data_IF_985218481178
#
_entry.id   IF_985218481178
#
_cell.length_a   1.000
_cell.length_b   1.000
_cell.length_c   1.000
_cell.angle_alpha   90.00
_cell.angle_beta   90.00
_cell.angle_gamma   90.00
#
_symmetry.space_group_name_H-M   'P 1'
#
loop_
_entity.id
_entity.type
_entity.pdbx_description
1 polymer ?
#
# COMPACT_ATOMS: atom_id res chain seq x y z
N UNK A 1 2.02 -1.39 24.71
CA UNK A 1 1.14 -1.02 23.30
C UNK A 1 -0.47 -1.61 23.05
N UNK A 2 -1.33 -0.97 22.78
CA UNK A 2 -2.39 -1.22 22.63
C UNK A 2 -2.59 -1.94 21.19
N UNK A 3 -3.57 -3.05 20.95
CA UNK A 3 -4.31 -3.35 19.28
C UNK A 3 -4.44 -2.04 18.79
N UNK A 4 -4.63 -2.41 17.77
CA UNK A 4 -5.63 -1.56 16.82
C UNK A 4 -7.32 -1.49 16.83
N UNK A 5 -8.05 -0.71 17.54
CA UNK A 5 -9.84 -1.13 17.44
C UNK A 5 -9.91 -1.06 15.93
N UNK A 6 -10.54 -2.68 15.81
CA UNK A 6 -11.13 -3.30 14.54
C UNK A 6 -12.33 -2.64 14.72
N UNK A 7 -12.67 -1.86 13.50
CA UNK A 7 -14.08 -1.31 13.23
C UNK A 7 -14.76 -2.40 12.14
N UNK A 8 -14.13 -3.47 11.51
CA UNK A 8 -14.94 -4.49 10.78
C UNK A 8 -13.83 -5.08 9.87
N UNK A 9 -14.38 -6.30 9.89
CA UNK A 9 -13.75 -7.85 8.94
C UNK A 9 -14.60 -8.16 8.01
N UNK A 10 -14.12 -7.94 6.55
CA UNK A 10 -14.91 -8.37 5.45
C UNK A 10 -14.13 -9.27 4.92
N UNK A 11 -15.10 -10.38 4.05
CA UNK A 11 -14.31 -11.05 3.07
C UNK A 11 -13.82 -10.17 1.79
N UNK A 12 -12.45 -10.71 1.56
CA UNK A 12 -11.92 -10.36 0.16
C UNK A 12 -12.37 -10.37 -0.91
N UNK A 13 -13.02 -10.13 -1.77
CA UNK A 13 -13.56 -10.01 -3.22
C UNK A 13 -12.69 -11.17 -4.40
N UNK A 14 -11.41 -11.15 -3.92
CA UNK A 14 -10.36 -11.97 -4.34
C UNK A 14 -9.22 -12.91 -3.64
N UNK A 15 -9.05 -14.31 -3.35
CA UNK A 15 -7.92 -14.42 -2.52
C UNK A 15 -6.49 -13.60 -2.70
N UNK A 16 -6.03 -13.57 -1.28
CA UNK A 16 -4.77 -13.25 -1.25
C UNK A 16 -4.82 -11.68 -1.84
N UNK A 17 -5.68 -10.88 -1.20
CA UNK A 17 -5.65 -9.63 -0.86
C UNK A 17 -4.08 -8.79 -0.59
N UNK A 18 -3.56 -8.21 -1.87
CA UNK A 18 -2.09 -7.85 -1.32
C UNK A 18 -1.96 -6.59 -1.50
N UNK A 19 -2.44 -5.41 -2.53
CA UNK A 19 -2.39 -4.00 -2.09
C UNK A 19 -4.06 -3.61 -1.88
N UNK A 20 -3.70 -2.09 -1.59
CA UNK A 20 -5.21 -1.32 -0.87
C UNK A 20 -4.42 0.28 -1.72
N UNK A 21 -5.44 0.70 -2.26
CA UNK A 21 -5.39 2.31 -2.41
C UNK A 21 -7.05 2.57 -2.44
N UNK A 22 -7.27 3.65 -1.97
CA UNK A 22 -8.71 4.63 -1.80
C UNK A 22 -9.06 5.81 -2.39
N UNK A 23 -10.20 6.22 -3.68
CA UNK A 23 -9.57 7.45 -4.21
C UNK A 23 -10.83 8.20 -3.53
N UNK A 24 -11.17 8.06 -2.71
CA UNK A 24 -12.06 9.00 -2.26
C UNK A 24 -13.93 8.73 -2.23
N UNK A 25 -14.01 7.33 -3.19
CA UNK A 25 -15.29 6.85 -3.32
C UNK A 25 -14.81 5.36 -2.84
N UNK A 26 -14.08 4.61 -3.66
CA UNK A 26 -13.74 3.50 -3.79
C UNK A 26 -12.30 3.00 -3.28
N UNK A 27 -12.14 1.51 -2.43
CA UNK A 27 -11.61 0.56 -2.40
C UNK A 27 -10.80 0.30 -3.22
N UNK A 28 -9.52 0.07 -3.63
CA UNK A 28 -9.28 -0.70 -4.99
C UNK A 28 -8.39 -1.46 -4.05
N UNK A 29 -8.25 -2.78 -4.72
CA UNK A 29 -7.65 -4.20 -4.07
C UNK A 29 -7.14 -4.51 -4.96
N UNK A 30 -5.66 -5.05 -5.10
CA UNK A 30 -5.13 -5.69 -5.84
C UNK A 30 -4.73 -7.83 -5.08
N UNK A 31 -5.18 -8.29 -5.96
CA UNK A 31 -5.00 -9.58 -5.75
C UNK A 31 -3.72 -10.89 -5.68
N UNK A 32 -2.76 -10.88 -5.23
CA UNK A 32 -1.57 -11.83 -5.44
C UNK A 32 -2.16 -12.93 -6.31
N UNK A 33 -3.11 -13.85 -5.88
CA UNK A 33 -3.35 -15.12 -6.56
C UNK A 33 -3.81 -14.86 -7.71
N UNK A 34 -4.31 -13.47 -7.68
CA UNK A 34 -5.32 -13.46 -9.02
C UNK A 34 -4.80 -12.90 -10.36
N UNK A 35 -3.93 -11.85 -9.46
CA UNK A 35 -3.32 -10.70 -10.24
C UNK A 35 -4.62 -9.59 -10.32
N UNK A 36 -5.68 -10.01 -10.44
CA UNK A 36 -6.84 -9.33 -10.67
C UNK A 36 -7.10 -7.50 -9.29
N UNK A 37 -7.34 -6.60 -10.40
CA UNK A 37 -7.30 -5.18 -9.67
C UNK A 37 -8.95 -5.49 -9.54
N UNK A 38 -9.15 -5.31 -8.50
CA UNK A 38 -10.78 -4.61 -8.27
C UNK A 38 -11.62 -3.59 -7.46
N UNK A 39 -12.55 -2.58 -8.03
CA UNK A 39 -12.71 -1.10 -6.99
C UNK A 39 -13.82 -1.96 -6.29
N UNK A 40 -13.93 -1.48 -4.79
CA UNK A 40 -14.65 -1.98 -3.74
C UNK A 40 -15.62 -0.77 -3.62
N UNK A 41 -17.04 -0.80 -3.24
CA UNK A 41 -17.49 0.38 -2.65
C UNK A 41 -18.11 0.39 -1.14
N UNK A 42 -16.81 0.26 -0.19
CA UNK A 42 -16.78 0.75 1.22
C UNK A 42 -18.19 0.63 2.07
N UNK A 43 -19.34 0.99 0.99
CA UNK A 43 -20.46 1.15 2.42
C UNK A 43 -21.46 -0.07 1.72
N UNK A 44 -21.35 -0.72 0.63
CA UNK A 44 -22.35 -1.80 0.63
C UNK A 44 -21.66 -2.82 -0.07
N UNK A 45 -19.80 -3.02 0.76
CA UNK A 45 -19.06 -3.94 -0.22
C UNK A 45 -20.05 -4.78 -1.65
N UNK A 46 -19.88 -4.03 -2.48
CA UNK A 46 -19.95 -4.51 -3.69
C UNK A 46 -18.77 -4.44 -4.47
N UNK A 47 -18.23 -5.41 -4.87
CA UNK A 47 -17.24 -5.26 -5.30
C UNK A 47 -16.98 -5.68 -7.40
N UNK A 48 -16.19 -4.46 -8.03
CA UNK A 48 -16.20 -5.18 -9.32
C UNK A 48 -14.69 -5.54 -9.92
N UNK A 49 -14.42 -6.54 -10.75
CA UNK A 49 -13.56 -6.83 -11.96
C UNK A 49 -12.83 -5.93 -12.61
N UNK A 50 -11.65 -5.07 -12.27
CA UNK A 50 -11.39 -4.17 -13.20
C UNK A 50 -10.56 -4.68 -14.03
N UNK A 51 -9.95 -5.35 -13.85
CA UNK A 51 -8.84 -6.19 -15.19
C UNK A 51 -7.29 -6.90 -14.43
N UNK A 52 -6.82 -7.10 -15.50
CA UNK A 52 -6.19 -8.07 -14.81
C UNK A 52 -4.79 -7.30 -14.62
N UNK A 53 -3.34 -7.26 -13.81
CA UNK A 53 -2.12 -6.88 -14.23
C UNK A 53 -1.31 -7.80 -14.85
N UNK A 54 -0.11 -7.61 -14.94
CA UNK A 54 0.71 -7.92 -15.89
C UNK A 54 1.48 -9.02 -14.79
N UNK A 55 1.50 -8.68 -14.08
CA UNK A 55 2.60 -9.33 -12.49
C UNK A 55 1.66 -9.25 -11.40
N UNK A 56 2.15 -9.48 -10.08
CA UNK A 56 1.36 -9.48 -8.68
C UNK A 56 1.30 -8.43 -8.54
N UNK A 57 0.50 -7.82 -7.91
CA UNK A 57 -0.13 -6.18 -7.69
C UNK A 57 0.54 -6.21 -6.51
N UNK A 58 1.96 -5.50 -6.20
CA UNK A 58 2.57 -5.84 -4.84
C UNK A 58 2.00 -4.66 -3.91
N UNK A 59 2.41 -2.93 -4.65
CA UNK A 59 1.42 -1.87 -3.97
C UNK A 59 0.83 -1.33 -4.92
N UNK A 60 -0.52 -0.17 -4.57
CA UNK A 60 -0.82 0.71 -5.49
C UNK A 60 -1.59 2.05 -4.49
N UNK A 61 -1.29 3.07 -5.45
CA UNK A 61 -1.82 4.10 -5.38
C UNK A 61 -2.50 5.21 -5.60
N UNK A 62 -3.35 6.07 -5.31
CA UNK A 62 -4.12 7.03 -6.35
C UNK A 62 -3.42 8.13 -7.07
N UNK A 63 -3.35 8.56 -7.89
CA UNK A 63 -2.75 9.64 -8.71
C UNK A 63 -3.35 10.45 -9.32
N UNK A 64 -4.28 11.72 -8.88
CA UNK A 64 -5.30 12.10 -9.88
C UNK A 64 -6.36 11.09 -9.96
N UNK A 65 -7.32 11.06 -11.12
CA UNK A 65 -8.03 9.91 -11.32
C UNK A 65 -7.56 8.88 -11.76
N UNK A 66 -6.40 8.14 -11.78
CA UNK A 66 -5.57 6.99 -11.68
C UNK A 66 -4.99 6.07 -10.73
N UNK A 67 -4.79 4.73 -10.81
CA UNK A 67 -3.91 4.02 -9.72
C UNK A 67 -2.09 4.43 -10.30
N UNK A 68 -1.75 4.13 -9.79
CA UNK A 68 -0.04 3.60 -10.23
C UNK A 68 0.07 2.09 -8.98
N UNK A 69 0.54 1.45 -10.22
CA UNK A 69 0.50 -0.02 -9.36
C UNK A 69 1.90 -0.51 -9.60
N UNK A 70 2.93 -1.07 -8.47
CA UNK A 70 4.17 -2.07 -8.56
C UNK A 70 3.86 -2.76 -8.48
N UNK A 71 4.21 -4.07 -9.77
CA UNK A 71 4.17 -5.16 -9.97
C UNK A 71 5.89 -5.65 -10.58
N UNK A 72 5.87 -6.90 -10.11
CA UNK A 72 7.52 -7.96 -11.08
C UNK A 72 6.92 -7.67 -12.28
N UNK A 73 8.02 -7.58 -13.08
CA UNK A 73 8.08 -8.34 -14.15
C UNK A 73 9.18 -9.00 -14.65
N UNK A 74 9.18 -10.13 -16.13
CA UNK A 74 9.88 -10.93 -15.83
C UNK A 74 10.59 -12.61 -14.84
N UNK A 75 11.42 -12.76 -15.07
CA UNK A 75 11.62 -14.12 -14.42
C UNK A 75 12.63 -13.79 -13.14
N UNK A 76 13.31 -12.48 -13.02
CA UNK A 76 13.74 -11.83 -11.91
C UNK A 76 12.68 -10.72 -10.88
N UNK A 77 11.13 -11.39 -11.21
CA UNK A 77 10.14 -10.10 -10.76
C UNK A 77 11.05 -8.93 -10.07
N UNK A 78 11.48 -8.06 -11.64
CA UNK A 78 12.17 -7.33 -10.89
C UNK A 78 10.75 -5.87 -11.50
N UNK A 79 10.67 -5.10 -9.86
CA UNK A 79 9.44 -3.90 -9.64
C UNK A 79 9.63 -2.93 -10.57
N UNK A 80 8.06 -2.92 -12.00
CA UNK A 80 7.87 -1.88 -12.11
C UNK A 80 6.83 -0.86 -11.74
N UNK A 81 6.51 0.17 -11.94
CA UNK A 81 5.60 0.93 -11.34
C UNK A 81 4.96 1.51 -13.04
N UNK A 82 3.55 1.18 -13.26
CA UNK A 82 2.64 1.82 -14.14
C UNK A 82 1.36 2.12 -13.79
N UNK A 83 0.45 2.43 -14.61
CA UNK A 83 -0.67 2.94 -14.54
C UNK A 83 -1.56 2.13 -14.97
N UNK A 84 -2.71 2.73 -14.26
CA UNK A 84 -3.86 1.88 -14.23
C UNK A 84 -4.81 2.58 -14.45
N UNK A 85 -5.26 3.03 -15.72
CA UNK A 85 -6.76 3.41 -15.55
C UNK A 85 -7.91 3.07 -15.66
N UNK A 86 -8.89 3.33 -14.57
CA UNK A 86 -10.25 2.59 -14.43
C UNK A 86 -10.82 2.30 -15.71
N UNK A 87 -11.50 1.82 -15.74
CA UNK A 87 -12.30 1.21 -17.46
C UNK A 87 -11.49 1.09 -18.47
N UNK A 88 -9.90 1.38 -18.89
CA UNK A 88 -9.08 1.58 -19.63
C UNK A 88 -7.92 0.11 -19.35
N UNK A 89 -7.69 -0.21 -17.97
CA UNK A 89 -6.66 -1.10 -17.71
C UNK A 89 -5.17 -0.48 -17.77
N UNK A 90 -4.23 -1.08 -17.89
CA UNK A 90 -3.00 -0.99 -17.90
C UNK A 90 -2.48 -0.05 -19.39
N UNK A 91 -1.46 0.59 -19.07
CA UNK A 91 -0.68 1.91 -20.28
C UNK A 91 0.16 1.08 -19.86
N UNK A 92 1.33 1.65 -21.03
CA UNK A 92 3.09 1.59 -20.70
C UNK A 92 3.36 2.81 -20.70
N UNK A 93 2.60 3.78 -21.11
CA UNK A 93 2.81 5.32 -20.83
C UNK A 93 3.29 5.67 -19.79
N UNK A 94 4.25 6.81 -19.20
CA UNK A 94 4.70 6.75 -17.84
C UNK A 94 4.90 6.04 -16.90
N UNK A 95 5.13 4.79 -17.39
CA UNK A 95 5.59 4.05 -16.29
C UNK A 95 7.22 3.71 -16.41
N UNK A 96 7.77 3.03 -15.40
CA UNK A 96 9.12 3.29 -15.11
C UNK A 96 9.58 2.09 -14.06
N UNK A 97 10.82 1.68 -13.78
CA UNK A 97 11.47 0.65 -13.41
C UNK A 97 11.67 1.07 -11.32
N UNK A 98 11.15 0.59 -10.63
CA UNK A 98 11.44 0.84 -9.47
C UNK A 98 12.75 0.59 -9.56
N UNK A 99 13.51 2.23 -8.34
CA UNK A 99 14.64 2.39 -8.09
C UNK A 99 15.35 0.51 -7.51
N UNK A 100 16.57 0.32 -7.66
CA UNK A 100 16.85 -0.85 -7.52
C UNK A 100 16.44 -2.41 -7.86
N UNK A 101 15.54 -2.10 -8.75
CA UNK A 101 14.70 -2.93 -9.22
C UNK A 101 13.64 -4.17 -8.00
N UNK A 102 13.24 -3.06 -7.20
CA UNK A 102 12.88 -3.69 -5.51
C UNK A 102 11.85 -2.74 -5.60
N UNK A 103 10.29 -3.12 -4.78
CA UNK A 103 9.46 -2.09 -3.94
C UNK A 103 8.42 -3.11 -3.69
N UNK A 104 8.11 -2.53 -2.62
CA UNK A 104 6.75 -3.58 -2.02
C UNK A 104 5.33 -2.54 -2.25
N UNK A 105 5.20 -1.35 -1.96
CA UNK A 105 4.19 -0.70 -1.66
C UNK A 105 4.23 0.84 -2.23
N UNK A 106 3.04 1.86 -1.87
CA UNK A 106 3.40 2.92 -3.27
C UNK A 106 1.89 3.69 -1.99
N UNK A 107 2.39 5.08 -2.03
CA UNK A 107 1.71 5.93 -1.89
C UNK A 107 1.86 7.79 -2.15
N UNK A 108 1.44 8.55 -2.33
CA UNK A 108 1.58 10.00 -3.25
C UNK A 108 1.03 10.81 -2.04
N UNK A 109 1.83 12.11 -2.20
CA UNK A 109 1.90 13.47 -1.23
C UNK A 109 1.01 14.37 -2.07
N UNK A 110 0.82 14.10 -2.75
CA UNK A 110 0.25 15.24 -3.94
C UNK A 110 1.60 15.76 -4.94
N UNK A 111 2.18 15.21 -4.97
CA UNK A 111 3.51 16.03 -5.41
C UNK A 111 4.55 14.92 -5.37
N UNK A 112 4.90 13.83 -4.97
CA UNK A 112 5.78 12.91 -4.81
C UNK A 112 5.18 11.37 -4.84
N UNK A 113 5.76 10.49 -5.54
CA UNK A 113 5.40 9.12 -5.30
C UNK A 113 6.52 8.32 -4.72
N UNK A 114 5.74 8.00 -3.07
CA UNK A 114 7.04 7.07 -2.59
C UNK A 114 6.54 5.59 -3.09
N UNK A 115 8.18 5.13 -2.78
CA UNK A 115 8.04 3.46 -3.08
C UNK A 115 8.60 3.15 -1.98
N UNK A 116 8.16 1.64 -1.22
CA UNK A 116 8.68 1.62 0.25
C UNK A 116 9.30 0.44 -0.27
N UNK A 117 10.75 -0.32 0.35
CA UNK A 117 11.62 -1.51 0.16
C UNK A 117 11.80 -2.31 1.49
N UNK A 118 11.04 -3.01 1.56
CA UNK A 118 10.82 -4.00 3.01
C UNK A 118 12.19 -4.11 3.68
N UNK A 119 13.44 -5.14 2.80
CA UNK A 119 14.62 -5.35 2.75
C UNK A 119 15.52 -4.14 3.48
N UNK A 120 15.21 -2.87 2.89
CA UNK A 120 15.85 -1.74 2.78
C UNK A 120 15.31 -0.93 4.37
N UNK A 121 14.45 -1.61 4.85
CA UNK A 121 13.88 -0.77 5.71
C UNK A 121 13.32 0.89 5.08
N UNK A 122 13.09 1.34 4.36
CA UNK A 122 13.11 2.97 4.05
C UNK A 122 11.95 3.05 2.95
N UNK A 123 11.29 4.02 3.09
CA UNK A 123 10.64 4.81 2.14
C UNK A 123 11.64 5.37 0.99
N UNK A 124 11.65 5.47 -0.76
CA UNK A 124 11.87 6.47 -1.72
C UNK A 124 10.83 7.09 -2.37
N UNK A 125 11.27 8.41 -2.69
CA UNK A 125 10.42 9.51 -2.96
C UNK A 125 11.28 9.76 -4.43
N UNK A 126 10.04 9.28 -5.34
CA UNK A 126 10.76 9.40 -6.81
C UNK A 126 10.21 10.20 -8.10
N UNK A 127 10.77 10.94 -8.79
CA UNK A 127 9.71 11.36 -9.72
C UNK A 127 8.91 11.04 -10.66
N UNK A 128 8.13 11.88 -11.82
CA UNK A 128 7.55 10.67 -12.82
C UNK A 128 8.29 10.40 -13.83
N UNK A 129 9.55 10.27 -13.49
CA UNK A 129 10.08 9.36 -14.21
C UNK A 129 10.65 7.96 -13.61
N UNK A 130 10.87 8.51 -12.40
CA UNK A 130 11.41 7.52 -11.26
C UNK A 130 12.75 7.75 -10.93
N UNK A 131 12.88 8.74 -11.10
CA UNK A 131 14.45 9.48 -10.65
C UNK A 131 14.61 9.95 -9.21
N UNK A 132 15.48 9.26 -8.16
CA UNK A 132 15.30 9.31 -6.75
C UNK A 132 15.48 10.86 -6.54
N UNK A 133 14.30 11.07 -5.91
CA UNK A 133 14.78 13.21 -4.79
C UNK A 133 15.03 12.43 -3.50
N UNK A 134 14.86 11.12 -2.82
CA UNK A 134 15.28 11.48 -1.80
C UNK A 134 14.54 9.95 -0.77
N UNK A 135 15.62 9.75 0.84
CA UNK A 135 15.26 8.32 1.06
C UNK A 135 15.05 8.43 2.69
N UNK A 136 13.76 8.24 2.83
CA UNK A 136 13.10 8.18 4.76
C UNK A 136 13.71 6.58 5.18
N UNK A 137 14.40 6.88 6.46
CA UNK A 137 14.90 5.61 7.20
C UNK A 137 13.36 4.96 7.71
N UNK A 138 12.99 3.76 7.65
CA UNK A 138 11.75 3.05 8.36
C UNK A 138 12.57 2.35 9.58
N UNK A 139 11.80 1.85 11.34
CA UNK A 139 12.33 1.06 12.00
C UNK A 139 12.56 -0.16 11.21
N UNK A 140 10.99 -0.56 10.81
CA UNK A 140 10.96 -2.15 10.63
C UNK A 140 10.80 -2.37 9.04
N UNK A 141 10.63 -3.26 8.54
CA UNK A 141 10.38 -3.43 7.02
C UNK A 141 8.46 -3.65 6.59
N UNK A 142 8.56 -2.88 5.56
CA UNK A 142 7.29 -2.24 5.46
C UNK A 142 6.92 -2.70 4.67
N UNK A 143 5.22 -3.11 5.17
CA UNK A 143 4.24 -3.72 4.42
C UNK A 143 3.05 -3.41 3.92
N UNK A 144 2.69 -2.24 4.64
CA UNK A 144 1.51 -1.22 3.77
C UNK A 144 2.13 0.15 4.05
N UNK A 145 1.27 1.11 3.66
CA UNK A 145 1.84 2.37 3.18
C UNK A 145 0.81 3.52 2.60
N UNK A 146 0.81 4.21 3.32
CA UNK A 146 -0.44 5.60 3.18
C UNK A 146 0.09 6.99 3.59
N UNK A 147 -0.32 8.06 3.19
CA UNK A 147 0.33 9.22 3.76
C UNK A 147 -1.12 10.12 4.33
N UNK A 148 -1.48 10.44 5.69
CA UNK A 148 -2.33 11.28 6.05
C UNK A 148 -1.76 12.60 6.52
N UNK A 149 -2.37 13.87 6.34
CA UNK A 149 -1.89 15.16 7.02
C UNK A 149 -0.50 15.26 6.85
N UNK A 150 0.48 15.00 5.61
CA UNK A 150 2.00 14.90 5.44
C UNK A 150 2.40 13.94 6.42
N UNK A 151 2.44 12.79 6.74
CA UNK A 151 2.68 11.82 7.39
C UNK A 151 2.22 10.65 7.11
N UNK A 152 3.34 10.28 7.23
CA UNK A 152 3.63 8.50 6.75
C UNK A 152 2.98 7.56 8.22
N UNK A 153 2.07 7.11 7.31
CA UNK A 153 1.34 5.80 8.27
C UNK A 153 1.95 4.40 7.66
N UNK A 154 2.38 3.32 8.43
CA UNK A 154 2.82 2.54 7.75
C UNK A 154 2.26 1.10 8.57
N UNK A 155 2.16 -0.20 7.70
CA UNK A 155 1.99 -1.39 8.48
C UNK A 155 3.62 -1.98 8.59
N UNK A 156 4.32 -2.31 9.44
CA UNK A 156 5.65 -3.18 9.38
C UNK A 156 5.51 -3.90 10.30
N UNK A 157 7.12 -4.74 9.94
CA UNK A 157 6.90 -5.83 11.03
C UNK A 157 8.31 -6.18 10.46
N UNK A 158 9.06 -7.19 11.40
CA UNK A 158 10.81 -7.46 11.62
C UNK A 158 10.67 -8.78 10.70
N UNK A 159 9.55 -9.68 11.14
CA UNK A 159 9.73 -11.13 10.47
C UNK A 159 8.38 -11.53 9.98
N UNK A 160 8.18 -11.44 8.42
CA UNK A 160 6.59 -11.13 8.20
C UNK A 160 6.01 -13.08 8.54
N UNK A 161 6.59 -13.73 8.63
CA UNK A 161 6.09 -14.79 8.76
C UNK A 161 5.70 -15.41 10.40
N UNK A 162 6.54 -14.86 11.46
CA UNK A 162 6.37 -14.94 12.81
C UNK A 162 6.44 -14.00 13.58
N UNK A 163 6.67 -12.74 13.18
CA UNK A 163 6.53 -11.48 13.74
C UNK A 163 5.10 -10.45 14.53
N UNK A 164 5.64 -9.76 15.19
CA UNK A 164 4.61 -8.36 15.26
C UNK A 164 4.58 -7.77 14.16
N UNK A 165 3.29 -7.73 13.63
CA UNK A 165 3.04 -6.21 12.85
C UNK A 165 2.26 -5.14 13.81
N UNK A 166 3.27 -3.74 13.57
CA UNK A 166 2.67 -2.33 13.98
C UNK A 166 2.62 -1.67 13.02
N UNK A 167 1.28 -0.36 13.43
CA UNK A 167 0.94 0.55 12.73
C UNK A 167 1.98 1.51 13.22
N UNK A 168 3.10 1.82 12.40
CA UNK A 168 3.63 2.83 12.91
C UNK A 168 3.65 4.29 11.62
N UNK A 169 4.32 5.37 12.16
CA UNK A 169 4.08 6.85 12.29
C UNK A 169 5.23 7.19 12.09
N UNK A 170 5.76 7.57 10.89
CA UNK A 170 6.77 8.43 10.47
C UNK A 170 6.17 9.75 9.88
N UNK A 171 6.68 11.06 10.84
CA UNK A 171 6.55 12.34 10.88
C UNK A 171 7.75 12.78 10.09
N UNK A 172 8.05 12.72 8.57
CA UNK A 172 9.00 13.88 8.27
C UNK A 172 9.71 15.04 7.37
N UNK A 173 8.77 15.79 7.73
CA UNK A 173 8.39 17.41 7.91
C UNK A 173 10.01 17.81 8.20
N UNK A 174 10.01 17.47 9.42
CA UNK A 174 10.89 18.24 10.00
C UNK A 174 12.45 17.79 9.62
N UNK A 175 13.65 18.20 9.83
CA UNK A 175 15.15 18.07 9.56
C UNK A 175 15.41 16.61 9.76
N UNK A 176 14.74 16.06 10.87
CA UNK A 176 14.94 15.21 11.03
C UNK A 176 13.38 13.65 11.33
N UNK A 177 13.56 13.09 10.44
CA UNK A 177 12.24 12.26 10.91
C UNK A 177 12.02 11.11 11.82
N UNK A 178 11.06 11.10 12.58
CA UNK A 178 10.66 10.76 14.04
C UNK A 178 9.72 9.86 13.20
N UNK A 179 10.24 8.83 14.03
CA UNK A 179 9.24 7.42 13.90
C UNK A 179 8.83 6.85 15.17
N UNK A 180 7.45 6.33 15.27
CA UNK A 180 6.61 5.97 16.95
C UNK A 180 6.09 4.74 15.58
N UNK A 181 5.86 3.60 16.96
CA UNK A 181 5.47 2.68 16.54
C UNK A 181 3.45 2.99 17.41
N UNK A 182 2.53 3.30 16.96
CA UNK A 182 1.53 3.56 17.58
C UNK A 182 0.12 2.76 18.43
N UNK A 183 0.47 1.23 18.09
CA UNK A 183 -0.51 0.41 18.09
C UNK A 183 0.36 -1.24 17.21
N UNK A 184 -0.07 -2.05 17.70
CA UNK A 184 -0.13 -3.02 17.22
C UNK A 184 -1.47 -4.15 16.50
N UNK A 185 -0.90 -4.57 15.17
CA UNK A 185 -2.01 -5.04 14.16
C UNK A 185 -1.68 -6.51 14.90
N UNK A 186 -2.69 -7.08 15.20
CA UNK A 186 -3.20 -8.58 15.65
C UNK A 186 -2.90 -9.65 14.74
N UNK A 187 -2.99 -9.52 13.78
CA UNK A 187 -2.59 -10.39 12.45
C UNK A 187 -1.38 -10.13 11.52
N UNK A 188 -0.94 -10.78 10.81
CA UNK A 188 0.13 -10.80 9.35
C UNK A 188 -0.55 -10.08 8.00
N UNK A 189 -0.33 -8.60 8.43
CA UNK A 189 -1.53 -7.04 7.55
C UNK A 189 -0.55 -6.87 6.42
N UNK A 190 -1.24 -6.69 5.21
CA UNK A 190 -0.45 -6.13 3.99
C UNK A 190 -1.61 -5.04 3.61
N UNK A 191 -0.38 -4.07 2.89
CA UNK A 191 -0.96 -2.62 2.38
C UNK A 191 -1.41 -2.13 3.28
N UNK A 192 -1.93 -0.60 3.05
CA UNK A 192 -2.39 0.32 4.00
C UNK A 192 -3.18 1.51 3.12
N UNK A 193 -4.24 1.71 3.57
CA UNK A 193 -5.49 2.85 2.70
C UNK A 193 -5.86 3.70 3.81
N UNK A 194 -6.75 4.58 3.52
CA UNK A 194 -6.92 5.61 4.10
C UNK A 194 -7.92 6.19 3.94
N UNK A 195 -9.56 6.31 4.30
CA UNK A 195 -10.44 6.73 3.58
C UNK A 195 -11.34 8.25 3.89
N UNK A 196 -10.26 8.83 5.11
CA UNK A 196 -10.55 9.64 5.69
C UNK A 196 -11.27 10.13 7.01
N UNK A 197 -11.20 8.56 7.64
CA UNK A 197 -11.96 8.33 8.66
C UNK A 197 -11.00 7.30 9.55
N UNK A 198 -10.91 6.32 8.75
CA UNK A 198 -10.43 4.84 9.51
C UNK A 198 -9.26 4.43 8.18
N UNK A 199 -8.47 3.61 8.84
CA UNK A 199 -7.55 2.89 8.00
C UNK A 199 -7.96 1.36 7.41
N UNK A 200 -7.40 1.15 6.57
CA UNK A 200 -8.13 -0.19 5.82
C UNK A 200 -6.77 -1.03 5.11
N UNK A 201 -6.71 -2.82 6.02
CA UNK A 201 -5.40 -3.36 5.54
C UNK A 201 -6.14 -4.62 5.68
N UNK A 202 -5.13 -5.28 4.84
CA UNK A 202 -5.49 -6.89 3.92
C UNK A 202 -4.96 -7.83 5.09
N UNK A 203 -5.84 -8.64 5.46
CA UNK A 203 -5.37 -9.89 6.19
C UNK A 203 -5.16 -11.01 5.43
N UNK A 204 -3.82 -10.89 4.43
CA UNK A 204 -3.78 -11.70 3.47
C UNK A 204 -4.05 -13.69 3.36
N UNK A 205 -3.53 -14.07 4.87
CA UNK A 205 -3.68 -15.38 4.89
C UNK A 205 -5.24 -15.95 4.94
N UNK A 206 -5.55 -14.70 5.71
CA UNK A 206 -7.29 -15.13 5.96
C UNK A 206 -8.28 -14.71 4.71
N UNK A 207 -7.67 -14.13 3.60
CA UNK A 207 -8.87 -13.70 2.49
C UNK A 207 -9.78 -12.20 2.83
N UNK A 208 -9.44 -11.60 3.95
CA UNK A 208 -9.84 -10.61 4.54
C UNK A 208 -9.60 -8.93 4.25
N UNK A 209 -10.14 -8.42 4.65
CA UNK A 209 -9.84 -6.63 4.41
C UNK A 209 -10.76 -6.68 5.75
N UNK A 210 -9.60 -5.51 6.23
CA UNK A 210 -10.02 -5.26 7.85
C UNK A 210 -9.52 -3.53 7.63
N UNK A 211 -11.24 -2.70 8.71
CA UNK A 211 -10.99 -1.56 8.70
C UNK A 211 -10.91 -1.33 10.31
N UNK A 212 -9.92 -0.22 10.60
CA UNK A 212 -9.42 -0.45 12.34
C UNK A 212 -9.73 1.64 12.55
N UNK A 213 -9.91 1.69 13.45
CA UNK A 213 -9.82 3.28 13.74
C UNK A 213 -8.37 4.04 13.74
N UNK A 214 -8.25 5.12 13.53
CA UNK A 214 -7.33 5.80 13.45
C UNK A 214 -7.10 6.19 15.15
N UNK A 215 -5.39 5.12 15.89
CA UNK A 215 -5.01 5.34 17.29
C UNK A 215 -4.77 6.90 17.66
N UNK A 216 -4.67 7.80 16.98
CA UNK A 216 -4.18 9.16 17.36
C UNK A 216 -5.20 10.49 17.54
N UNK A 217 -6.49 9.55 16.82
CA UNK A 217 -7.71 10.56 17.53
C UNK A 217 -8.34 10.40 18.89
#
# INVERSE_FOLDING_TARGET
MDNVVELARLDSPAPEPQSLAFDGTRLWMGSRQTRRISSIDPATWTARDEGEAPGVPWGMTVVGDELRVIYGEGADDDRVVRRFIPGHGFTQAGGFRAPDGTGSQLSWDGDVLYISQWYKQRLIGVDARGSVLGTTAAPHGICGQTIVEGQFYLVTTDDEDHGDYWLTRIDARGPTPRAEDLAIVPFPARALAFDGERFWTNHRAADQIVAFARPDR
#
